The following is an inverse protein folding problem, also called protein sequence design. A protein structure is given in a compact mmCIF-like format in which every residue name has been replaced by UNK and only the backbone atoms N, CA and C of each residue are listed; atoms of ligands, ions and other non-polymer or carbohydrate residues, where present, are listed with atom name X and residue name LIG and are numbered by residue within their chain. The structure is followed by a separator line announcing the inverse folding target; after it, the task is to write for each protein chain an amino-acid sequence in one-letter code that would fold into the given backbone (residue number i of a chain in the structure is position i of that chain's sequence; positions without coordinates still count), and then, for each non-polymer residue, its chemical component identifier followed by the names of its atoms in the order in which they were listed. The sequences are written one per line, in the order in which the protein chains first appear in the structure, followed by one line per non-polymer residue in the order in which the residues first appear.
data_IF_687764463695
#
_entry.id   IF_687764463695
#
_cell.length_a   1.000
_cell.length_b   1.000
_cell.length_c   1.000
_cell.angle_alpha   90.00
_cell.angle_beta   90.00
_cell.angle_gamma   90.00
#
_symmetry.space_group_name_H-M   'P 1'
#
loop_
_entity.id
_entity.type
_entity.pdbx_description
1 polymer ?
#
# COMPACT_ATOMS: atom_id res chain seq x y z
N UNK A 1 -9.20 4.45 -5.76
CA UNK A 1 -8.50 3.82 -6.91
C UNK A 1 -9.58 4.71 -8.16
N UNK A 2 -10.80 3.73 -8.20
CA UNK A 2 -11.86 4.35 -9.33
C UNK A 2 -12.24 5.48 -9.44
N UNK A 3 -12.00 6.51 -8.18
CA UNK A 3 -12.75 7.67 -8.63
C UNK A 3 -11.30 9.02 -9.02
N UNK A 4 -10.28 8.17 -8.68
CA UNK A 4 -9.09 8.94 -9.55
C UNK A 4 -8.41 8.66 -10.83
N UNK A 5 -8.52 7.53 -10.63
CA UNK A 5 -8.20 6.53 -12.40
C UNK A 5 -9.40 6.84 -13.73
N UNK A 6 -10.59 6.44 -13.28
CA UNK A 6 -12.00 6.76 -14.10
C UNK A 6 -11.79 5.95 -14.81
N UNK A 7 -11.84 6.61 -16.30
CA UNK A 7 -12.08 4.76 -17.38
C UNK A 7 -10.55 4.56 -17.79
N UNK A 8 -9.52 4.79 -17.10
CA UNK A 8 -8.34 4.27 -17.64
C UNK A 8 -8.02 3.00 -17.27
N UNK A 9 -8.52 3.13 -15.94
CA UNK A 9 -8.89 1.93 -15.04
C UNK A 9 -10.36 0.79 -15.69
N UNK A 10 -9.86 -0.03 -15.87
CA UNK A 10 -11.18 -1.15 -16.48
C UNK A 10 -11.71 -1.78 -15.31
N UNK A 11 -13.44 -1.55 -16.28
CA UNK A 11 -14.55 -2.53 -14.77
C UNK A 11 -14.43 -3.78 -14.95
N UNK A 12 -14.64 -4.53 -14.39
CA UNK A 12 -15.02 -6.03 -14.36
C UNK A 12 -16.44 -6.36 -14.66
N UNK A 13 -17.20 -6.94 -15.30
CA UNK A 13 -18.38 -7.65 -15.57
C UNK A 13 -18.81 -8.21 -14.21
N UNK A 14 -20.11 -8.33 -14.40
CA UNK A 14 -20.95 -8.79 -13.01
C UNK A 14 -20.04 -10.33 -12.90
N UNK A 15 -19.77 -11.07 -13.69
CA UNK A 15 -19.55 -12.74 -13.91
C UNK A 15 -17.72 -12.40 -13.36
N UNK A 16 -17.04 -11.77 -13.86
CA UNK A 16 -15.80 -11.50 -14.03
C UNK A 16 -15.58 -11.44 -12.49
N UNK A 17 -16.27 -10.62 -11.49
CA UNK A 17 -16.76 -9.92 -10.43
C UNK A 17 -16.82 -11.12 -9.47
N UNK A 18 -17.88 -11.88 -10.13
CA UNK A 18 -18.33 -13.20 -9.01
C UNK A 18 -17.32 -14.47 -9.39
N UNK A 19 -16.29 -14.25 -10.46
CA UNK A 19 -15.50 -15.40 -10.16
C UNK A 19 -13.95 -14.85 -9.67
N UNK A 20 -13.87 -13.65 -9.39
CA UNK A 20 -12.49 -13.06 -8.39
C UNK A 20 -12.70 -13.45 -7.24
N UNK A 21 -14.35 -13.00 -6.90
CA UNK A 21 -14.47 -13.13 -5.14
C UNK A 21 -14.55 -14.15 -4.61
N UNK A 22 -13.72 -14.43 -3.64
CA UNK A 22 -14.03 -15.43 -2.92
C UNK A 22 -12.60 -16.09 -3.45
N UNK A 23 -11.84 -16.12 -4.68
CA UNK A 23 -10.93 -17.13 -5.34
C UNK A 23 -9.72 -16.90 -4.56
N UNK A 24 -9.16 -16.98 -3.65
CA UNK A 24 -8.40 -17.08 -2.42
C UNK A 24 -8.39 -17.87 -1.42
N UNK A 25 -7.37 -18.54 -1.50
CA UNK A 25 -6.97 -19.25 -0.68
C UNK A 25 -6.26 -19.54 0.82
N UNK A 26 -4.94 -18.65 0.03
CA UNK A 26 -3.59 -18.22 0.59
C UNK A 26 -3.45 -16.91 0.36
N UNK A 27 -2.93 -16.09 1.14
CA UNK A 27 -2.24 -14.56 0.84
C UNK A 27 -1.00 -14.89 0.74
N UNK A 28 0.14 -14.75 0.11
CA UNK A 28 1.19 -14.33 -0.25
C UNK A 28 2.01 -13.10 -0.01
N UNK A 29 2.98 -12.58 1.32
CA UNK A 29 3.44 -10.92 0.80
C UNK A 29 4.50 -11.40 1.01
N UNK A 30 5.26 -10.86 -0.52
CA UNK A 30 6.36 -10.15 -0.79
C UNK A 30 6.75 -8.84 -0.15
N UNK A 31 7.29 -8.64 1.38
CA UNK A 31 8.30 -7.62 1.91
C UNK A 31 9.52 -7.56 1.56
N UNK A 32 9.96 -6.54 1.49
CA UNK A 32 11.01 -6.05 1.21
C UNK A 32 11.39 -4.41 2.10
N UNK A 33 10.64 -3.98 1.91
CA UNK A 33 11.14 -2.41 2.98
C UNK A 33 9.89 -2.08 3.38
N UNK A 34 9.88 -1.04 4.39
CA UNK A 34 8.85 0.26 4.41
C UNK A 34 9.30 1.73 3.79
N UNK A 35 8.54 2.42 3.70
CA UNK A 35 8.82 3.73 3.24
C UNK A 35 7.78 4.73 4.25
N UNK A 36 7.79 6.10 4.83
CA UNK A 36 7.10 7.12 4.65
C UNK A 36 6.72 7.52 3.31
N UNK A 37 4.99 7.58 3.97
CA UNK A 37 4.32 7.94 2.60
C UNK A 37 3.50 9.56 3.28
N UNK A 38 3.38 10.32 2.56
CA UNK A 38 2.95 11.83 2.63
C UNK A 38 1.77 11.98 1.70
N UNK A 39 0.55 12.53 2.11
CA UNK A 39 -0.35 12.99 1.37
C UNK A 39 -0.44 13.88 0.44
N UNK A 40 -0.29 13.53 -1.03
CA UNK A 40 -0.52 15.22 -2.20
C UNK A 40 -1.25 15.76 -3.04
N UNK A 41 -2.62 15.21 -2.18
CA UNK A 41 -4.00 15.80 -2.65
C UNK A 41 -4.22 16.55 -1.60
N UNK A 42 -4.03 17.47 -1.27
CA UNK A 42 -4.45 18.35 -0.17
C UNK A 42 -2.89 18.94 0.90
N UNK A 43 -1.95 18.63 0.65
CA UNK A 43 -0.73 19.02 1.21
C UNK A 43 0.51 19.06 -0.14
N UNK A 44 1.12 20.73 0.15
CA UNK A 44 2.05 20.24 -0.73
C UNK A 44 3.38 19.40 -0.99
N UNK A 45 3.80 18.96 -2.40
CA UNK A 45 4.60 17.66 -2.55
C UNK A 45 5.45 17.81 -4.06
N UNK A 46 6.47 17.60 -3.70
CA UNK A 46 7.48 17.62 -4.88
C UNK A 46 6.74 17.80 -6.26
N UNK A 47 7.84 18.05 -7.45
CA UNK A 47 7.09 18.22 -8.16
C UNK A 47 7.34 16.78 -9.19
N UNK A 48 6.12 16.46 -9.60
CA UNK A 48 6.24 14.83 -9.98
C UNK A 48 5.23 13.91 -9.22
N UNK A 49 4.95 14.07 -8.08
CA UNK A 49 5.09 13.14 -6.92
C UNK A 49 3.10 13.31 -6.97
N UNK A 50 2.50 14.65 -7.34
CA UNK A 50 1.31 14.65 -7.22
C UNK A 50 0.56 14.14 -8.40
N UNK A 51 0.54 12.61 -8.49
CA UNK A 51 -0.27 12.37 -9.66
C UNK A 51 -1.06 11.16 -9.18
N UNK A 52 -1.97 11.19 -9.91
CA UNK A 52 -3.23 9.43 -9.54
C UNK A 52 -2.92 8.18 -10.10
N UNK A 53 -1.64 8.28 -10.88
CA UNK A 53 -1.19 6.65 -11.53
C UNK A 53 -0.14 6.71 -9.87
N UNK A 54 0.21 7.64 -9.06
CA UNK A 54 0.87 7.25 -8.46
C UNK A 54 0.05 7.33 -6.61
N UNK A 55 -0.84 7.32 -7.04
CA UNK A 55 -2.04 7.53 -5.62
C UNK A 55 -2.12 8.89 -5.31
N UNK A 56 -1.74 10.01 -5.29
CA UNK A 56 -1.05 10.99 -5.27
C UNK A 56 -0.46 10.94 -3.68
N UNK A 57 0.52 10.13 -3.48
CA UNK A 57 0.94 9.69 -2.60
C UNK A 57 2.52 10.24 -2.74
N UNK A 58 3.46 10.85 -2.11
CA UNK A 58 4.68 10.66 -1.84
C UNK A 58 5.29 9.95 -0.76
N UNK A 59 6.46 9.24 -1.31
CA UNK A 59 6.79 8.29 -0.34
C UNK A 59 8.46 8.12 -0.15
N UNK A 60 9.12 8.11 0.91
CA UNK A 60 10.20 8.65 1.11
C UNK A 60 10.73 7.09 2.24
N UNK A 61 12.30 7.16 2.28
CA UNK A 61 13.05 6.79 3.31
C UNK A 61 13.49 7.50 4.31
N UNK A 62 13.10 9.10 4.06
CA UNK A 62 13.88 10.24 5.21
C UNK A 62 12.41 10.72 5.71
N UNK A 63 12.47 10.99 6.34
CA UNK A 63 11.42 12.02 7.48
C UNK A 63 12.52 12.95 8.41
N UNK A 64 12.56 14.36 8.54
CA UNK A 64 13.20 15.39 8.57
C UNK A 64 14.71 14.88 8.66
N UNK A 65 14.89 14.45 7.71
CA UNK A 65 16.92 13.70 7.67
C UNK A 65 17.18 12.28 8.46
N UNK A 66 15.92 11.70 8.75
CA UNK A 66 16.48 10.73 9.26
C UNK A 66 15.33 9.62 8.84
N UNK A 67 16.71 8.53 8.49
CA UNK A 67 16.07 7.25 7.79
C UNK A 67 15.32 6.57 8.69
N UNK A 68 14.17 6.15 8.12
CA UNK A 68 13.17 5.39 8.20
C UNK A 68 13.80 3.60 9.10
N UNK A 69 14.93 3.49 8.45
CA UNK A 69 15.78 2.26 8.83
C UNK A 69 17.29 2.21 8.06
N UNK A 70 18.07 1.28 8.47
CA UNK A 70 19.48 1.10 7.54
C UNK A 70 18.88 1.26 5.87
N UNK A 71 19.88 1.74 5.27
CA UNK A 71 20.18 1.77 3.74
C UNK A 71 20.78 0.73 3.46
N UNK A 72 20.36 -0.11 1.74
CA UNK A 72 20.45 -0.92 1.43
C UNK A 72 21.26 -0.78 0.03
N UNK A 73 22.12 -0.97 -0.55
CA UNK A 73 23.22 -1.14 -1.98
C UNK A 73 21.74 -0.45 -2.99
N UNK A 74 20.20 -0.72 -2.86
CA UNK A 74 19.04 -0.72 -3.47
C UNK A 74 18.39 0.87 -2.81
N UNK A 75 18.57 1.65 -3.64
CA UNK A 75 17.74 3.12 -3.55
C UNK A 75 16.89 3.05 -2.61
N UNK A 76 15.58 2.59 -3.15
CA UNK A 76 14.48 2.55 -2.32
C UNK A 76 14.41 1.65 -1.21
N UNK A 77 15.54 0.19 -0.67
CA UNK A 77 15.32 -0.25 0.34
C UNK A 77 15.61 0.28 1.60
N UNK A 78 15.33 0.10 2.46
CA UNK A 78 15.64 0.11 3.91
C UNK A 78 15.01 -0.99 4.17
N UNK A 79 16.47 -1.62 5.77
CA UNK A 79 15.95 -2.67 6.56
C UNK A 79 14.74 -2.26 7.56
N UNK A 80 13.98 -2.66 7.47
CA UNK A 80 12.52 -2.13 8.34
C UNK A 80 11.78 -3.25 8.42
N UNK A 81 12.14 -4.65 9.92
CA UNK A 81 11.35 -5.43 10.03
C UNK A 81 9.92 -5.43 10.54
N UNK A 82 9.63 -4.26 11.46
CA UNK A 82 8.40 -3.69 11.75
C UNK A 82 7.45 -3.88 11.10
N UNK A 83 7.84 -3.07 9.82
CA UNK A 83 7.30 -2.80 8.97
C UNK A 83 6.54 -4.20 8.49
N UNK A 84 6.79 -5.30 8.25
CA UNK A 84 6.61 -6.44 8.49
C UNK A 84 5.69 -7.18 9.43
N UNK A 85 5.79 -6.69 10.29
CA UNK A 85 5.30 -7.59 11.93
C UNK A 85 3.87 -6.48 11.88
N UNK A 86 3.65 -5.43 11.98
CA UNK A 86 3.03 -4.32 11.97
C UNK A 86 1.91 -4.84 10.53
N UNK A 87 2.26 -5.28 9.28
CA UNK A 87 1.27 -5.73 8.50
C UNK A 87 0.56 -7.21 8.49
N UNK A 88 1.19 -7.85 9.93
CA UNK A 88 0.68 -9.11 10.02
C UNK A 88 -0.40 -9.15 10.81
N UNK A 89 -0.27 -7.89 11.94
CA UNK A 89 -0.88 -7.66 13.19
C UNK A 89 -2.35 -6.96 12.78
N UNK A 90 -2.25 -6.61 11.37
CA UNK A 90 -3.34 -5.74 10.54
C UNK A 90 -4.15 -7.31 10.30
N UNK A 91 -3.74 -7.95 9.50
CA UNK A 91 -4.04 -9.27 8.72
C UNK A 91 -4.99 -9.93 9.73
N UNK A 92 -4.54 -10.15 10.87
CA UNK A 92 -5.04 -11.01 12.29
C UNK A 92 -6.18 -9.75 12.69
N UNK A 93 -5.89 -8.78 12.87
CA UNK A 93 -7.01 -7.94 13.54
C UNK A 93 -8.12 -7.57 12.29
N UNK A 94 -7.94 -8.05 11.37
CA UNK A 94 -9.22 -8.25 9.88
C UNK A 94 -9.98 -9.17 10.08
N UNK A 95 -8.81 -10.21 10.41
CA UNK A 95 -9.43 -11.56 10.33
C UNK A 95 -10.33 -11.55 11.46
N UNK A 96 -10.02 -11.69 12.68
CA UNK A 96 -10.76 -11.41 14.24
C UNK A 96 -12.45 -10.47 14.30
N UNK A 97 -12.30 -9.60 13.22
CA UNK A 97 -13.38 -8.42 13.36
C UNK A 97 -14.28 -9.12 12.23
N UNK A 98 -14.04 -10.11 11.47
CA UNK A 98 -14.80 -10.98 10.46
C UNK A 98 -15.66 -11.77 11.25
N UNK A 99 -14.70 -12.89 11.98
CA UNK A 99 -15.56 -13.74 13.21
C UNK A 99 -16.48 -13.34 13.94
N UNK A 100 -16.25 -12.20 13.98
CA UNK A 100 -16.82 -11.48 15.30
C UNK A 100 -18.60 -11.03 15.06
N UNK A 101 -18.43 -10.70 13.74
CA UNK A 101 -20.06 -10.10 13.09
C UNK A 101 -21.03 -11.35 12.21
N UNK A 102 -20.44 -12.64 12.55
CA UNK A 102 -21.37 -14.14 12.38
C UNK A 102 -22.01 -14.37 13.58
#
# INVERSE_FOLDING_TARGET
MRHHLGARLPKFSVEESKTLNGSIDFIGINHYSSLYAKDCINSPCPTGESHAFLGFVYTTGFRDGVAIGEPTPMPRFFIVPDGLEKMDLLNQTNLQVREKIY
#
